data_IF_984767571773
#
_entry.id   IF_984767571773
#
_cell.length_a   1.000
_cell.length_b   1.000
_cell.length_c   1.000
_cell.angle_alpha   90.00
_cell.angle_beta   90.00
_cell.angle_gamma   90.00
#
_symmetry.space_group_name_H-M   'P 1'
#
loop_
_entity.id
_entity.type
_entity.pdbx_description
1 polymer ?
#
# COMPACT_ATOMS: atom_id res chain seq x y z
N UNK A 1 14.02 15.03 -15.26
CA UNK A 1 13.22 13.94 -14.57
C UNK A 1 12.20 14.10 -14.28
N UNK A 2 10.98 14.05 -14.71
CA UNK A 2 9.54 15.02 -14.17
C UNK A 2 9.10 13.38 -13.14
N UNK A 3 9.07 14.04 -11.68
CA UNK A 3 8.71 13.45 -10.32
C UNK A 3 7.19 13.79 -10.65
N UNK A 4 6.88 12.07 -10.66
CA UNK A 4 5.33 11.84 -10.66
C UNK A 4 4.76 11.46 -9.18
N UNK A 5 4.18 12.53 -9.32
CA UNK A 5 3.27 12.22 -7.99
C UNK A 5 1.95 11.16 -8.25
N UNK A 6 1.98 10.15 -7.73
CA UNK A 6 1.10 9.20 -7.63
C UNK A 6 -0.77 10.17 -6.99
N UNK A 7 -1.65 10.46 -7.47
CA UNK A 7 -2.73 10.64 -6.48
C UNK A 7 -3.99 10.39 -7.41
N UNK A 8 -3.94 8.84 -6.93
CA UNK A 8 -5.48 8.23 -7.70
C UNK A 8 -5.79 7.25 -6.35
N UNK A 9 -7.77 6.49 -6.53
CA UNK A 9 -7.74 5.54 -6.00
C UNK A 9 -6.98 3.92 -6.70
N UNK A 10 -6.95 3.61 -5.66
CA UNK A 10 -6.44 2.41 -5.90
C UNK A 10 -4.88 1.65 -6.01
N UNK A 11 -4.49 0.61 -6.76
CA UNK A 11 -3.31 0.19 -7.14
C UNK A 11 -2.97 0.45 -8.77
N UNK A 12 -3.72 1.41 -9.38
CA UNK A 12 -3.49 1.44 -10.75
C UNK A 12 -2.21 2.18 -11.26
N UNK A 13 -1.72 3.13 -10.84
CA UNK A 13 -0.82 3.82 -10.70
C UNK A 13 0.25 3.12 -11.06
N UNK A 14 0.62 1.93 -9.96
CA UNK A 14 1.76 0.99 -9.33
C UNK A 14 1.51 0.07 -10.36
N UNK A 15 0.81 -0.24 -10.95
CA UNK A 15 0.51 -1.49 -11.73
C UNK A 15 0.96 -0.74 -13.12
N UNK A 16 0.64 0.76 -13.59
CA UNK A 16 1.22 1.01 -15.00
C UNK A 16 2.78 1.42 -14.55
N UNK A 17 3.34 2.02 -13.51
CA UNK A 17 4.62 1.84 -13.62
C UNK A 17 4.99 0.13 -13.56
N UNK A 18 4.67 -0.52 -13.25
CA UNK A 18 5.81 -2.22 -13.42
C UNK A 18 5.22 -2.15 -14.79
N UNK A 19 4.52 -1.79 -15.65
CA UNK A 19 4.46 -2.05 -16.84
C UNK A 19 5.35 -1.77 -17.49
N UNK A 20 6.00 -0.62 -17.08
CA UNK A 20 6.87 0.39 -17.83
C UNK A 20 8.14 0.02 -17.34
N UNK A 21 8.17 -1.31 -16.28
CA UNK A 21 9.46 -1.92 -15.55
C UNK A 21 9.82 -0.73 -14.97
N UNK A 22 9.29 0.34 -14.22
CA UNK A 22 9.84 1.02 -13.51
C UNK A 22 9.22 1.37 -11.75
N UNK A 23 10.02 1.60 -10.89
CA UNK A 23 9.19 1.42 -9.61
C UNK A 23 9.85 3.15 -8.90
N UNK A 24 8.82 3.04 -8.04
CA UNK A 24 8.76 4.58 -7.00
C UNK A 24 9.92 4.71 -6.60
N UNK A 25 10.88 5.61 -6.30
CA UNK A 25 12.07 6.13 -6.94
C UNK A 25 12.55 5.82 -5.06
N UNK A 26 12.12 5.54 -4.22
CA UNK A 26 12.43 5.49 -2.62
C UNK A 26 12.45 4.14 -2.13
N UNK A 27 11.21 3.65 -3.33
CA UNK A 27 10.88 1.93 -3.10
C UNK A 27 9.81 1.61 -2.02
N UNK A 28 9.04 3.21 -1.58
CA UNK A 28 8.39 3.37 -0.41
C UNK A 28 7.46 3.44 -1.18
N UNK A 29 5.85 2.73 -0.79
CA UNK A 29 4.48 3.46 -0.55
C UNK A 29 3.85 3.30 0.31
N UNK A 30 3.37 4.71 0.13
CA UNK A 30 2.26 5.15 1.50
C UNK A 30 1.04 4.79 0.83
N UNK A 31 -0.21 3.93 1.71
CA UNK A 31 -1.26 3.11 1.06
C UNK A 31 -2.13 4.02 1.99
N UNK A 32 -3.66 4.35 2.31
CA UNK A 32 -4.51 4.54 3.11
C UNK A 32 -5.42 3.84 2.75
N UNK A 33 -6.45 3.05 3.88
CA UNK A 33 -7.46 2.73 3.40
C UNK A 33 -8.65 4.26 3.87
N UNK A 34 -9.10 3.48 2.57
CA UNK A 34 -10.67 4.76 3.03
C UNK A 34 -10.40 6.49 2.57
N UNK A 35 -8.50 6.41 2.52
CA UNK A 35 -8.22 7.97 2.86
C UNK A 35 -7.02 8.17 1.62
N UNK A 36 -6.83 9.19 1.67
CA UNK A 36 -5.19 9.49 0.97
C UNK A 36 -3.98 10.33 1.83
N UNK A 37 -2.98 9.15 2.36
CA UNK A 37 -1.67 9.63 3.34
C UNK A 37 -1.40 11.14 3.17
N UNK A 38 -1.27 11.72 3.30
CA UNK A 38 -0.26 13.63 3.55
C UNK A 38 1.27 13.13 3.14
N UNK A 39 1.52 12.15 1.87
CA UNK A 39 2.51 11.69 1.53
C UNK A 39 2.78 11.85 0.08
N UNK A 40 3.90 12.36 -0.75
CA UNK A 40 4.25 12.13 -1.83
C UNK A 40 4.06 11.06 -3.13
N UNK A 41 4.36 9.91 -2.02
CA UNK A 41 3.70 8.54 -2.98
C UNK A 41 2.92 7.86 -2.05
N UNK A 42 1.89 8.43 -2.39
CA UNK A 42 0.69 7.77 -1.55
C UNK A 42 -0.28 7.80 -2.30
N UNK A 43 -1.23 6.58 -2.10
CA UNK A 43 -2.73 6.12 -2.61
C UNK A 43 -3.81 5.42 -1.72
N UNK A 44 -4.64 5.76 -2.45
CA UNK A 44 -6.12 5.87 -1.32
C UNK A 44 -6.57 4.52 -2.50
N UNK A 45 -6.90 3.48 -1.05
CA UNK A 45 -7.89 2.48 -1.62
C UNK A 45 -9.27 2.99 -0.95
N UNK A 46 -9.84 2.25 -1.93
CA UNK A 46 -11.67 2.78 -1.46
C UNK A 46 -11.97 1.33 -0.73
N UNK A 47 -12.05 1.29 0.51
CA UNK A 47 -12.81 -0.42 1.32
C UNK A 47 -14.07 -0.95 0.53
N UNK A 48 -14.91 -0.58 -0.48
CA UNK A 48 -15.83 -0.83 -0.81
C UNK A 48 -15.17 -1.53 -2.42
N UNK A 49 -14.40 -0.88 -2.65
CA UNK A 49 -13.44 -1.42 -3.73
C UNK A 49 -12.13 -1.73 -4.13
N UNK A 50 -11.80 -2.85 -3.43
CA UNK A 50 -10.19 -3.54 -3.38
C UNK A 50 -10.16 -3.71 -4.31
N UNK A 51 -7.90 -4.07 -4.15
CA UNK A 51 -7.96 -4.19 -5.30
C UNK A 51 -7.68 -5.68 -5.83
N UNK A 52 -7.61 -6.08 -6.79
CA UNK A 52 -7.57 -7.35 -7.06
C UNK A 52 -6.48 -7.97 -6.27
N UNK A 53 -5.69 -9.58 -6.27
CA UNK A 53 -4.90 -9.94 -5.99
C UNK A 53 -3.59 -9.94 -7.30
N UNK A 54 -4.21 -9.23 -8.46
CA UNK A 54 -3.07 -9.26 -9.74
C UNK A 54 -2.69 -7.78 -9.28
N UNK A 55 -3.45 -7.13 -9.31
CA UNK A 55 -3.42 -5.84 -8.59
C UNK A 55 -2.41 -5.49 -7.44
N UNK A 56 -2.14 -6.31 -6.43
CA UNK A 56 -1.40 -6.08 -5.80
C UNK A 56 -0.06 -6.59 -5.57
N UNK A 57 0.24 -7.41 -6.59
CA UNK A 57 1.62 -7.68 -7.59
C UNK A 57 2.65 -6.68 -7.49
N UNK A 58 1.65 -5.53 -8.07
CA UNK A 58 2.34 -4.27 -8.19
C UNK A 58 3.35 -3.55 -7.03
N UNK A 59 3.12 -4.06 -5.47
CA UNK A 59 4.10 -3.87 -4.55
C UNK A 59 5.60 -4.84 -4.81
N UNK A 60 5.41 -5.82 -5.03
CA UNK A 60 6.52 -6.65 -5.39
C UNK A 60 7.81 -5.89 -4.86
N UNK A 61 8.29 -6.17 -3.58
CA UNK A 61 9.53 -5.97 -3.76
C UNK A 61 9.59 -4.02 -3.30
N UNK A 62 8.68 -3.36 -2.72
CA UNK A 62 8.30 -2.46 -2.07
C UNK A 62 8.42 -2.10 -0.88
N UNK A 63 8.68 -1.04 0.13
CA UNK A 63 8.70 -1.00 1.25
C UNK A 63 6.93 -0.56 1.40
N UNK A 64 6.23 -1.06 1.85
CA UNK A 64 4.90 -0.73 2.32
C UNK A 64 4.34 -0.28 3.34
N UNK A 65 3.62 0.69 3.39
CA UNK A 65 3.15 1.17 4.99
C UNK A 65 1.60 1.69 4.54
N UNK A 66 1.16 0.64 5.54
CA UNK A 66 -0.59 0.45 5.06
C UNK A 66 -1.09 1.62 6.29
N UNK A 67 -1.76 2.83 5.58
CA UNK A 67 -2.02 3.48 6.95
C UNK A 67 -4.13 3.48 7.01
N UNK A 68 -4.58 3.11 8.10
CA UNK A 68 -6.06 2.93 8.15
C UNK A 68 -6.66 4.01 9.59
N UNK A 69 -7.62 4.07 9.74
CA UNK A 69 -8.58 4.67 10.95
C UNK A 69 -9.28 3.71 11.36
N UNK A 70 -8.77 3.09 12.38
CA UNK A 70 -9.19 2.14 13.38
C UNK A 70 -10.74 1.70 13.48
N UNK A 71 -11.01 3.40 14.24
CA UNK A 71 -12.28 3.46 14.80
C UNK A 71 -13.60 3.48 13.34
N UNK A 72 -13.05 3.61 11.83
CA UNK A 72 -13.98 4.02 10.59
C UNK A 72 -13.71 2.66 9.93
N UNK A 73 -12.44 1.83 9.83
CA UNK A 73 -12.09 0.85 9.13
C UNK A 73 -12.61 -0.57 9.52
N UNK A 74 -13.17 -1.18 8.54
CA UNK A 74 -14.01 -2.37 8.54
C UNK A 74 -13.23 -3.64 8.59
N UNK A 75 -13.07 -4.37 9.46
CA UNK A 75 -12.14 -5.66 9.62
C UNK A 75 -11.98 -6.46 8.13
N UNK A 76 -13.25 -6.60 7.68
CA UNK A 76 -12.72 -7.60 6.45
C UNK A 76 -11.92 -7.13 5.55
N UNK A 77 -12.60 -6.02 4.59
CA UNK A 77 -11.13 -4.87 4.29
C UNK A 77 -10.07 -4.79 4.39
N UNK A 78 -9.89 -4.70 5.42
CA UNK A 78 -8.34 -4.25 6.17
C UNK A 78 -8.21 -5.72 5.78
N UNK A 79 -8.35 -6.69 6.92
CA UNK A 79 -8.10 -7.81 6.63
C UNK A 79 -7.56 -8.57 5.03
N UNK A 80 -8.67 -8.35 4.24
CA UNK A 80 -8.44 -8.86 2.55
C UNK A 80 -7.37 -8.06 2.08
N UNK A 81 -7.49 -6.88 2.10
CA UNK A 81 -6.12 -5.83 1.65
C UNK A 81 -4.85 -6.56 2.54
N UNK A 82 -4.72 -6.48 3.52
CA UNK A 82 -3.15 -7.40 4.07
C UNK A 82 -2.91 -8.30 3.81
N UNK A 83 -3.73 -9.61 3.66
CA UNK A 83 -3.63 -10.61 3.13
C UNK A 83 -2.94 -10.47 1.52
N UNK A 84 -3.48 -9.55 0.41
CA UNK A 84 -3.48 -9.76 -1.08
C UNK A 84 -1.92 -8.99 -1.07
N UNK A 85 -1.85 -7.71 -0.18
CA UNK A 85 -0.93 -7.02 -0.01
C UNK A 85 0.41 -8.18 0.19
N UNK A 86 0.27 -8.98 1.51
CA UNK A 86 1.35 -9.61 1.85
C UNK A 86 2.27 -10.83 0.88
N UNK A 87 0.98 -11.19 0.31
CA UNK A 87 0.76 -12.49 -0.94
C UNK A 87 1.64 -11.98 -1.90
N UNK A 88 1.16 -10.23 -2.48
CA UNK A 88 2.56 -9.97 -3.55
C UNK A 88 4.27 -9.69 -2.86
N UNK A 89 4.61 -10.11 -1.76
CA UNK A 89 5.49 -10.26 -1.24
C UNK A 89 6.37 -8.59 -0.95
N UNK A 90 5.90 -8.10 -0.71
CA UNK A 90 6.88 -6.31 -0.68
C UNK A 90 8.15 -7.17 0.08
N UNK A 91 9.01 -5.56 0.01
CA UNK A 91 10.52 -6.00 1.02
C UNK A 91 9.94 -6.17 1.89
N UNK A 92 9.12 -4.65 2.80
CA UNK A 92 9.26 -4.63 3.93
C UNK A 92 7.29 -4.64 4.21
N UNK A 93 6.90 -4.71 4.89
CA UNK A 93 5.17 -4.23 5.24
C UNK A 93 5.11 -4.02 6.36
N UNK A 94 4.42 -2.48 6.90
CA UNK A 94 3.98 -1.97 8.06
C UNK A 94 2.34 -1.39 8.21
N UNK A 95 1.84 -1.87 8.89
CA UNK A 95 0.53 -1.55 9.36
C UNK A 95 0.49 -0.33 10.69
N UNK A 96 -0.33 0.72 9.94
CA UNK A 96 -0.31 2.25 11.27
C UNK A 96 -1.54 2.16 11.39
N UNK A 97 -1.95 2.28 12.53
CA UNK A 97 -3.65 2.57 12.94
C UNK A 97 -3.89 4.09 13.48
N UNK A 98 -4.28 4.59 12.76
CA UNK A 98 -3.90 6.68 13.53
C UNK A 98 -4.63 6.50 14.73
N UNK A 99 -5.54 5.77 14.77
CA UNK A 99 -6.95 6.16 16.31
C UNK A 99 -6.17 5.77 17.66
N UNK A 100 -5.85 4.49 16.87
CA UNK A 100 -5.03 3.47 18.23
C UNK A 100 -3.79 3.53 18.34
N UNK A 101 -3.27 4.50 17.22
CA UNK A 101 -1.67 5.09 17.76
C UNK A 101 -0.51 3.77 17.48
N UNK A 102 -1.33 2.99 17.15
CA UNK A 102 -0.27 2.10 16.88
C UNK A 102 0.44 1.07 15.64
N UNK A 103 1.43 0.27 15.81
CA UNK A 103 2.27 0.01 14.52
C UNK A 103 2.60 -1.19 14.60
N UNK A 104 2.43 -2.08 13.43
CA UNK A 104 2.32 -3.30 13.31
C UNK A 104 3.09 -3.78 12.37
N UNK A 105 4.39 -4.42 12.52
CA UNK A 105 5.39 -4.68 11.40
C UNK A 105 4.61 -6.48 11.00
N UNK A 106 3.86 -6.36 9.87
CA UNK A 106 3.59 -7.36 8.68
C UNK A 106 4.62 -8.37 8.18
N UNK A 107 5.55 -7.44 8.13
CA UNK A 107 6.84 -8.42 7.11
C UNK A 107 7.65 -7.26 7.35
N UNK A 108 8.95 -7.49 8.25
CA UNK A 108 10.04 -7.26 8.45
C UNK A 108 11.27 -8.11 7.09
N UNK A 109 11.73 -6.98 6.42
CA UNK A 109 12.63 -7.13 5.25
C UNK A 109 13.81 -7.96 6.05
N UNK A 110 13.78 -9.19 4.91
CA UNK A 110 14.95 -10.31 5.26
C UNK A 110 16.10 -9.80 4.57
N UNK A 111 17.34 -9.41 5.68
CA UNK A 111 18.50 -9.32 4.44
C UNK A 111 18.76 -10.55 3.44
N UNK A 112 18.66 -9.66 2.18
CA UNK A 112 19.51 -10.75 1.37
C UNK A 112 19.97 -10.15 0.01
#
# INVERSE_FOLDING_TARGET
>A
MTEMQIRSSGLEPLVRLRKKNLMPKAGLIWIGLGFLPSKKNALAIDPARLPTDDDCKSVAGLDVILVVNGYATNYYPLRRLCSGLMAARPRRFQLVDLDYKRVAFLKLGGFQ
#
